data_IF_706507660862
#
_entry.id   IF_706507660862
#
_cell.length_a   1.000
_cell.length_b   1.000
_cell.length_c   1.000
_cell.angle_alpha   90.00
_cell.angle_beta   90.00
_cell.angle_gamma   90.00
#
_symmetry.space_group_name_H-M   'P 1'
#
loop_
_entity.id
_entity.type
_entity.pdbx_description
1 polymer ?
#
# COMPACT_ATOMS: atom_id res chain seq x y z
N UNK A 1 22.89 16.31 -20.35
CA UNK A 1 23.08 15.43 -19.32
C UNK A 1 24.83 15.25 -19.19
N UNK A 2 25.20 14.58 -18.24
CA UNK A 2 26.62 13.89 -18.08
C UNK A 2 26.35 12.81 -17.04
N UNK A 3 26.38 11.76 -17.50
CA UNK A 3 26.67 10.22 -16.21
C UNK A 3 27.27 8.77 -16.87
N UNK A 4 28.08 8.28 -16.22
CA UNK A 4 28.65 7.38 -16.02
C UNK A 4 27.96 5.91 -16.25
N UNK A 5 28.01 4.79 -17.12
CA UNK A 5 27.70 3.41 -17.48
C UNK A 5 28.92 2.83 -18.03
N UNK A 6 28.83 1.43 -17.43
CA UNK A 6 29.85 1.01 -17.39
C UNK A 6 31.37 0.86 -17.70
N UNK A 7 31.54 2.17 -16.56
CA UNK A 7 32.70 2.42 -16.44
C UNK A 7 33.04 3.63 -17.90
N UNK A 8 32.40 3.78 -18.67
CA UNK A 8 32.07 5.00 -19.48
C UNK A 8 31.72 6.33 -19.08
N UNK A 9 32.01 7.35 -19.24
CA UNK A 9 31.19 8.47 -19.10
C UNK A 9 30.63 8.89 -20.70
N UNK A 10 29.45 9.50 -20.37
CA UNK A 10 28.61 10.05 -21.48
C UNK A 10 28.46 11.39 -21.28
N UNK A 11 28.16 12.48 -22.27
CA UNK A 11 27.87 13.41 -22.08
C UNK A 11 27.15 14.22 -23.43
N UNK A 12 26.08 15.13 -23.10
CA UNK A 12 25.63 15.46 -24.81
C UNK A 12 24.26 16.00 -23.93
N UNK A 13 23.75 16.16 -24.94
CA UNK A 13 22.00 16.06 -25.24
C UNK A 13 21.72 15.20 -26.29
N UNK A 14 22.38 14.34 -26.94
CA UNK A 14 22.10 13.43 -27.33
C UNK A 14 23.07 12.61 -27.06
N UNK A 15 22.73 11.28 -26.88
CA UNK A 15 23.84 10.19 -26.56
C UNK A 15 23.26 8.82 -27.00
N UNK A 16 23.51 8.25 -27.82
CA UNK A 16 23.61 6.95 -28.36
C UNK A 16 24.10 5.82 -27.82
N UNK A 17 23.35 4.50 -27.43
CA UNK A 17 24.17 3.53 -26.67
C UNK A 17 23.95 1.96 -27.10
N UNK A 18 23.33 2.87 -28.56
CA UNK A 18 22.54 1.44 -29.72
C UNK A 18 23.88 0.55 -29.38
N UNK A 19 23.51 -1.17 -29.64
CA UNK A 19 24.67 -1.67 -29.83
C UNK A 19 25.41 -1.78 -28.57
N UNK A 20 24.74 -1.48 -27.14
CA UNK A 20 25.62 -1.67 -25.78
C UNK A 20 24.55 -2.82 -25.06
N UNK A 21 25.33 -3.43 -24.33
CA UNK A 21 23.68 -4.22 -23.09
C UNK A 21 23.09 -2.89 -21.93
N UNK A 22 23.01 -1.53 -22.44
CA UNK A 22 22.25 -0.92 -21.68
C UNK A 22 20.49 -1.21 -21.59
N UNK A 23 20.27 -1.03 -20.19
CA UNK A 23 18.75 -1.20 -20.42
C UNK A 23 18.32 -0.18 -20.15
N UNK A 24 16.63 -0.06 -20.10
CA UNK A 24 16.11 1.38 -19.29
C UNK A 24 16.28 1.45 -18.35
N UNK A 25 16.23 0.11 -17.47
CA UNK A 25 16.54 0.45 -16.11
C UNK A 25 17.78 0.87 -16.06
N UNK A 26 18.87 0.39 -16.19
CA UNK A 26 20.34 0.61 -15.73
C UNK A 26 20.46 2.38 -16.86
N UNK A 27 19.94 2.92 -17.51
CA UNK A 27 20.02 4.13 -17.88
C UNK A 27 19.08 5.22 -16.83
N UNK A 28 18.29 4.62 -16.54
CA UNK A 28 17.53 5.86 -15.36
C UNK A 28 17.95 5.96 -14.49
N UNK A 29 18.65 4.59 -13.77
CA UNK A 29 19.72 4.89 -12.77
C UNK A 29 21.18 5.30 -12.96
N UNK A 30 21.01 5.43 -13.21
CA UNK A 30 22.70 5.92 -14.02
C UNK A 30 22.46 7.55 -14.56
N UNK A 31 21.06 8.02 -14.87
CA UNK A 31 20.36 9.38 -14.69
C UNK A 31 19.89 10.40 -13.53
N UNK A 32 19.77 9.16 -12.63
CA UNK A 32 19.25 9.53 -11.01
C UNK A 32 17.63 10.09 -11.37
N UNK A 33 17.31 9.61 -12.14
CA UNK A 33 15.41 9.44 -13.16
C UNK A 33 14.91 8.54 -11.73
N UNK A 34 13.56 9.21 -11.77
CA UNK A 34 12.35 8.48 -11.50
C UNK A 34 12.33 7.15 -12.12
N UNK A 35 12.11 6.31 -12.22
CA UNK A 35 11.65 4.68 -12.44
C UNK A 35 10.16 4.83 -13.03
N UNK A 36 9.43 5.60 -12.08
CA UNK A 36 7.84 5.78 -11.76
C UNK A 36 7.67 7.34 -12.83
N UNK A 37 8.13 7.94 -13.16
CA UNK A 37 7.88 9.08 -13.86
C UNK A 37 7.69 8.52 -15.58
N UNK A 38 6.16 8.68 -15.76
CA UNK A 38 5.67 8.15 -16.79
C UNK A 38 5.93 8.81 -18.17
N UNK A 39 7.00 9.66 -17.96
CA UNK A 39 7.46 10.41 -19.09
C UNK A 39 9.44 10.28 -19.20
N UNK A 40 9.55 9.29 -18.36
CA UNK A 40 10.85 9.30 -18.10
C UNK A 40 11.75 8.34 -19.61
N UNK A 41 11.03 7.47 -19.88
CA UNK A 41 11.38 6.25 -21.29
C UNK A 41 9.97 6.21 -22.11
N UNK A 42 10.50 6.35 -23.52
CA UNK A 42 9.83 5.89 -24.43
C UNK A 42 10.19 4.26 -24.75
N UNK A 43 9.05 3.32 -24.39
CA UNK A 43 9.14 1.70 -24.50
C UNK A 43 8.08 1.48 -25.74
N UNK A 44 8.36 0.29 -25.72
CA UNK A 44 7.05 -0.36 -27.11
C UNK A 44 6.00 -0.35 -26.13
N UNK A 45 5.70 -0.29 -25.03
CA UNK A 45 4.34 -0.39 -23.87
C UNK A 45 4.41 0.88 -23.07
N UNK A 46 3.97 1.64 -23.69
CA UNK A 46 4.24 3.26 -22.72
C UNK A 46 2.84 2.98 -22.17
N UNK A 47 2.91 4.16 -21.11
CA UNK A 47 1.89 4.16 -20.05
C UNK A 47 0.85 5.10 -20.43
N UNK A 48 -0.44 4.61 -19.60
CA UNK A 48 -1.09 5.34 -20.18
C UNK A 48 -1.69 6.66 -20.83
N UNK A 49 -2.56 7.15 -21.58
CA UNK A 49 -1.77 8.31 -22.25
C UNK A 49 -2.80 9.39 -21.40
N UNK A 50 -3.96 9.28 -20.42
CA UNK A 50 -4.37 9.91 -19.43
C UNK A 50 -2.79 9.79 -18.55
N UNK A 51 -2.36 9.27 -17.70
CA UNK A 51 -1.21 9.38 -16.96
C UNK A 51 -0.04 10.20 -17.87
N UNK A 52 0.54 10.04 -19.05
CA UNK A 52 1.33 10.98 -19.58
C UNK A 52 1.04 12.27 -19.83
N UNK A 53 -0.31 12.55 -20.10
CA UNK A 53 -0.97 14.16 -20.56
C UNK A 53 -1.27 14.60 -19.34
N UNK A 54 -1.29 13.96 -18.10
CA UNK A 54 -1.57 14.74 -16.67
C UNK A 54 -0.03 15.22 -15.95
N UNK A 55 0.98 14.47 -16.47
CA UNK A 55 2.57 14.66 -16.69
C UNK A 55 2.80 15.55 -17.34
N UNK A 56 2.56 16.05 -18.36
CA UNK A 56 2.79 17.17 -19.50
C UNK A 56 2.14 18.12 -18.80
N UNK A 57 1.18 18.27 -18.94
CA UNK A 57 0.16 19.21 -17.75
C UNK A 57 1.18 20.26 -16.82
N UNK A 58 1.51 18.98 -15.59
CA UNK A 58 2.14 19.57 -14.35
C UNK A 58 3.18 19.85 -14.57
N UNK A 59 4.15 19.38 -15.92
CA UNK A 59 5.39 20.02 -16.43
C UNK A 59 5.16 21.26 -16.54
N UNK A 60 4.18 21.65 -17.37
CA UNK A 60 3.58 23.36 -17.61
C UNK A 60 2.89 24.09 -16.48
N UNK A 61 2.85 23.87 -15.46
CA UNK A 61 2.63 24.45 -14.16
C UNK A 61 1.16 24.00 -14.04
N UNK A 62 0.11 23.27 -15.11
CA UNK A 62 -1.26 23.30 -14.63
C UNK A 62 -1.48 22.31 -13.10
N UNK A 63 -2.36 22.81 -12.63
CA UNK A 63 -3.27 22.33 -11.63
C UNK A 63 -4.26 21.84 -11.85
N UNK A 64 -4.86 20.70 -10.61
CA UNK A 64 -6.30 20.19 -11.27
C UNK A 64 -7.28 20.49 -9.84
N UNK A 65 -8.25 20.47 -10.09
CA UNK A 65 -9.21 21.37 -8.60
C UNK A 65 -9.37 20.42 -7.91
N UNK A 66 -8.90 19.34 -7.96
CA UNK A 66 -8.41 18.09 -6.94
C UNK A 66 -7.26 18.47 -5.92
N UNK A 67 -6.92 19.13 -6.37
CA UNK A 67 -4.98 19.27 -5.46
C UNK A 67 -5.03 19.57 -4.15
N UNK A 68 -6.06 20.75 -3.37
CA UNK A 68 -6.30 20.57 -2.64
C UNK A 68 -6.53 19.58 -1.43
N UNK A 69 -7.47 18.92 -1.92
CA UNK A 69 -8.29 17.86 -1.39
C UNK A 69 -7.19 16.36 -1.25
N UNK A 70 -6.41 16.46 -2.66
CA UNK A 70 -5.20 15.48 -2.17
C UNK A 70 -4.39 15.42 -1.53
N UNK A 71 -3.99 16.93 -1.11
CA UNK A 71 -3.06 17.62 0.13
C UNK A 71 -3.52 17.57 1.15
N UNK A 72 -4.93 17.74 1.37
CA UNK A 72 -5.65 17.49 2.89
C UNK A 72 -5.84 16.17 3.15
N UNK A 73 -6.24 15.37 1.82
CA UNK A 73 -5.94 13.84 2.13
C UNK A 73 -4.39 13.24 2.77
N UNK A 74 -3.79 13.59 2.23
CA UNK A 74 -2.34 12.83 2.24
C UNK A 74 -1.99 13.37 3.69
N UNK A 75 -2.22 14.76 3.96
CA UNK A 75 -1.86 15.03 5.65
C UNK A 75 -2.45 14.43 6.79
N UNK A 76 -4.45 14.24 6.25
CA UNK A 76 -4.63 13.38 7.03
C UNK A 76 -4.38 11.59 7.36
N UNK A 77 -3.58 11.09 5.93
CA UNK A 77 -3.04 10.04 6.18
C UNK A 77 -1.96 10.24 6.70
N UNK A 78 -1.01 10.70 6.62
CA UNK A 78 0.56 11.07 7.27
C UNK A 78 0.00 11.38 9.15
N UNK A 79 -0.43 12.38 9.13
CA UNK A 79 -1.03 12.06 10.82
C UNK A 79 -1.26 11.27 11.27
N UNK A 80 -2.52 9.91 10.61
CA UNK A 80 -2.95 8.73 11.06
C UNK A 80 -1.71 7.67 11.53
N UNK A 81 -0.46 7.27 10.23
CA UNK A 81 0.33 6.78 9.99
C UNK A 81 1.82 7.25 11.19
N UNK A 82 1.31 8.44 12.01
CA UNK A 82 1.94 9.02 12.99
C UNK A 82 2.11 8.41 14.36
N UNK A 83 0.59 8.60 14.15
CA UNK A 83 -0.01 8.34 15.56
C UNK A 83 -0.30 6.82 15.33
N UNK A 84 -0.52 5.97 14.54
CA UNK A 84 -0.49 4.83 14.52
C UNK A 84 1.08 3.58 15.12
N UNK A 85 2.25 4.36 14.93
CA UNK A 85 3.27 4.17 14.50
C UNK A 85 3.39 3.54 13.44
N UNK A 86 4.80 3.31 13.05
CA UNK A 86 5.10 2.89 11.18
C UNK A 86 4.93 1.39 11.45
N UNK A 87 3.35 0.89 11.27
CA UNK A 87 3.34 -0.44 10.71
C UNK A 87 3.06 -0.11 9.16
N UNK A 88 4.55 -1.12 8.73
CA UNK A 88 3.65 -1.10 7.19
C UNK A 88 2.89 -2.34 7.10
N UNK A 89 3.13 -3.20 5.85
CA UNK A 89 1.80 -4.01 5.58
C UNK A 89 1.69 -5.20 6.88
N UNK A 90 0.70 -4.31 7.55
CA UNK A 90 -0.44 -5.47 8.65
C UNK A 90 0.48 -6.50 9.93
N UNK A 91 1.51 -6.30 10.60
CA UNK A 91 1.55 -6.70 11.80
C UNK A 91 1.09 -6.87 12.95
N UNK A 92 0.81 -5.46 12.99
CA UNK A 92 -0.10 -5.06 14.09
C UNK A 92 -1.92 -5.82 13.98
N UNK A 93 -2.25 -5.68 12.81
CA UNK A 93 -3.70 -6.79 12.89
C UNK A 93 -4.10 -8.08 12.83
N UNK A 94 -2.55 -8.59 12.52
CA UNK A 94 -2.16 -9.96 13.06
C UNK A 94 -2.04 -9.87 14.56
N UNK A 95 -1.38 -9.44 15.32
CA UNK A 95 -1.20 -9.74 16.48
C UNK A 95 -2.14 -9.09 17.25
N UNK A 96 -3.49 -8.40 16.99
CA UNK A 96 -4.76 -7.86 17.58
C UNK A 96 -5.16 -9.44 17.71
N UNK A 97 -5.24 -10.07 16.40
CA UNK A 97 -6.20 -11.28 16.03
C UNK A 97 -5.85 -12.48 16.88
N UNK A 98 -4.19 -12.25 16.72
CA UNK A 98 -3.69 -13.42 17.66
C UNK A 98 -3.93 -13.35 19.18
N UNK A 99 -4.10 -11.68 19.80
CA UNK A 99 -4.12 -11.76 21.19
C UNK A 99 -5.80 -11.81 21.65
N UNK A 100 -6.83 -11.72 20.34
CA UNK A 100 -7.81 -12.30 20.87
C UNK A 100 -8.06 -13.36 20.64
N UNK A 101 -7.57 -14.21 20.13
CA UNK A 101 -7.91 -15.61 19.87
C UNK A 101 -7.53 -16.85 21.41
N UNK A 102 -6.16 -16.13 21.75
CA UNK A 102 -5.26 -16.38 22.99
C UNK A 102 -6.29 -16.23 23.93
N UNK A 103 -6.98 -15.04 24.25
CA UNK A 103 -7.94 -14.65 25.24
C UNK A 103 -9.33 -15.05 25.28
N UNK A 104 -9.61 -15.67 23.83
CA UNK A 104 -10.72 -16.69 24.00
C UNK A 104 -10.69 -17.61 24.39
N UNK A 105 -9.31 -18.79 24.39
CA UNK A 105 -8.74 -20.17 24.39
C UNK A 105 -8.78 -19.83 25.75
N UNK A 106 -8.09 -18.97 26.62
CA UNK A 106 -7.58 -19.06 28.15
C UNK A 106 -9.59 -18.63 28.62
N UNK A 107 -10.07 -17.95 28.17
CA UNK A 107 -11.55 -17.83 29.05
C UNK A 107 -12.43 -19.42 29.06
N UNK A 108 -12.26 -19.87 27.63
CA UNK A 108 -12.75 -20.94 27.74
C UNK A 108 -11.99 -22.11 28.56
N UNK A 109 -10.72 -21.99 28.73
CA UNK A 109 -10.32 -23.23 29.55
C UNK A 109 -10.75 -22.69 30.75
N UNK A 110 -10.10 -21.60 31.41
CA UNK A 110 -10.80 -21.72 32.86
C UNK A 110 -12.39 -21.29 33.33
N UNK A 111 -13.22 -21.57 32.41
CA UNK A 111 -14.78 -21.56 32.68
C UNK A 111 -14.79 -23.11 32.86
N UNK A 112 -13.94 -24.17 31.80
CA UNK A 112 -13.97 -25.69 32.14
C UNK A 112 -13.65 -26.18 32.99
N UNK A 113 -12.76 -25.49 33.59
CA UNK A 113 -11.74 -25.50 35.31
C UNK A 113 -12.75 -25.47 36.26
N UNK A 114 -13.31 -24.01 36.27
CA UNK A 114 -14.82 -23.93 37.44
C UNK A 114 -15.31 -25.16 36.99
N UNK A 115 -15.95 -25.79 35.75
CA UNK A 115 -17.17 -26.75 35.98
C UNK A 115 -16.69 -28.02 36.08
N UNK A 116 -15.09 -28.23 36.19
CA UNK A 116 -14.79 -29.54 36.69
C UNK A 116 -14.55 -29.17 38.45
N UNK A 117 -14.26 -28.34 39.01
CA UNK A 117 -13.57 -28.17 40.31
C UNK A 117 -15.28 -28.29 41.09
N UNK A 118 -16.01 -27.35 40.74
CA UNK A 118 -17.43 -27.69 41.48
C UNK A 118 -18.03 -28.98 40.87
N UNK A 119 -18.07 -29.87 40.13
CA UNK A 119 -18.02 -30.82 40.03
C UNK A 119 -17.10 -32.09 41.29
N UNK A 120 -16.17 -31.57 41.92
CA UNK A 120 -15.09 -32.20 42.60
C UNK A 120 -15.51 -31.86 43.77
N UNK A 121 -15.99 -30.52 44.01
CA UNK A 121 -16.88 -29.85 45.58
C UNK A 121 -17.91 -30.91 45.80
N UNK A 122 -18.61 -30.69 44.81
CA UNK A 122 -20.04 -31.60 45.19
C UNK A 122 -19.54 -32.54 45.45
N UNK A 123 -18.31 -33.72 44.85
CA UNK A 123 -18.38 -35.17 45.06
C UNK A 123 -17.60 -35.46 46.66
N UNK A 124 -16.51 -34.42 46.64
CA UNK A 124 -16.00 -34.34 48.30
C UNK A 124 -17.09 -34.05 49.59
N UNK A 125 -17.85 -33.54 48.76
CA UNK A 125 -19.26 -32.98 50.12
C UNK A 125 -19.65 -33.96 50.34
N UNK A 126 -20.40 -35.05 48.97
CA UNK A 126 -21.27 -36.05 48.87
C UNK A 126 -20.01 -37.15 50.08
N UNK A 127 -18.71 -37.37 49.65
CA UNK A 127 -17.88 -38.50 50.40
C UNK A 127 -17.93 -38.33 51.83
N UNK A 128 -17.69 -36.90 52.37
CA UNK A 128 -17.49 -36.05 53.85
C UNK A 128 -19.20 -36.01 54.31
N UNK A 129 -19.71 -36.76 53.83
CA UNK A 129 -20.87 -36.57 54.01
C UNK A 129 -21.39 -38.09 54.89
N UNK A 130 -21.11 -39.05 53.70
CA UNK A 130 -20.90 -40.90 54.17
C UNK A 130 -19.94 -40.80 55.44
N UNK A 131 -19.31 -40.27 55.64
CA UNK A 131 -17.47 -40.67 56.28
C UNK A 131 -18.53 -40.02 57.65
N UNK A 132 -19.46 -38.66 57.82
CA UNK A 132 -19.95 -38.50 58.97
C UNK A 132 -21.00 -39.33 59.32
N UNK A 133 -22.36 -39.94 58.36
CA UNK A 133 -22.72 -41.10 59.04
C UNK A 133 -22.24 -42.52 59.10
N UNK A 134 -21.22 -42.53 58.49
CA UNK A 134 -20.49 -43.85 59.26
C UNK A 134 -19.45 -43.64 60.71
N UNK A 135 -19.52 -42.70 60.96
CA UNK A 135 -18.31 -42.37 61.66
C UNK A 135 -17.23 -42.36 62.24
N UNK A 136 -16.54 -42.54 60.92
CA UNK A 136 -15.13 -42.90 60.55
C UNK A 136 -14.76 -41.82 59.40
N UNK A 137 -13.14 -41.75 59.21
CA UNK A 137 -12.28 -41.01 58.11
C UNK A 137 -13.10 -39.47 58.31
N UNK A 138 -13.64 -38.69 59.14
CA UNK A 138 -14.22 -37.41 59.17
C UNK A 138 -13.17 -36.78 58.75
N UNK A 139 -12.20 -36.67 59.58
CA UNK A 139 -11.08 -35.54 59.14
C UNK A 139 -10.91 -35.30 58.08
N UNK A 140 -10.01 -36.49 57.84
CA UNK A 140 -9.21 -36.60 56.33
C UNK A 140 -10.51 -36.46 55.23
N UNK A 141 -11.44 -36.46 55.04
CA UNK A 141 -12.76 -35.97 53.92
C UNK A 141 -13.41 -34.32 54.03
N UNK A 142 -13.13 -34.03 55.37
CA UNK A 142 -13.12 -32.80 55.71
C UNK A 142 -12.11 -32.00 55.15
N UNK A 143 -10.31 -32.32 55.42
CA UNK A 143 -9.42 -31.69 54.89
C UNK A 143 -9.89 -31.32 53.09
N UNK A 144 -10.16 -33.10 52.32
CA UNK A 144 -10.40 -33.04 50.79
C UNK A 144 -11.43 -31.96 50.91
N UNK A 145 -12.66 -32.23 51.18
CA UNK A 145 -13.54 -30.95 50.60
C UNK A 145 -12.89 -29.65 51.17
N UNK A 146 -12.17 -29.31 52.04
CA UNK A 146 -11.88 -27.64 52.30
C UNK A 146 -10.68 -27.39 51.25
N UNK A 147 -9.56 -28.45 50.78
CA UNK A 147 -8.58 -28.52 49.55
C UNK A 147 -9.64 -28.17 48.67
N UNK A 148 -10.84 -29.28 48.15
CA UNK A 148 -11.19 -29.05 46.61
C UNK A 148 -12.05 -27.84 47.16
N UNK A 149 -12.64 -27.22 47.46
CA UNK A 149 -13.16 -25.51 47.95
C UNK A 149 -12.04 -24.59 47.38
N UNK A 150 -11.12 -24.66 48.15
CA UNK A 150 -9.86 -23.75 47.59
C UNK A 150 -9.55 -23.73 46.26
N UNK A 151 -9.56 -24.75 45.60
CA UNK A 151 -8.88 -24.82 44.18
C UNK A 151 -9.81 -24.38 43.62
N UNK A 152 -10.94 -24.57 44.07
CA UNK A 152 -12.51 -23.93 43.19
C UNK A 152 -12.33 -22.66 43.25
N UNK A 153 -12.29 -21.76 44.19
CA UNK A 153 -12.49 -20.78 44.35
C UNK A 153 -11.27 -19.93 43.80
N UNK A 154 -9.79 -20.30 43.97
CA UNK A 154 -8.91 -20.08 43.26
C UNK A 154 -8.81 -19.88 41.09
N UNK A 155 -9.82 -21.04 41.09
CA UNK A 155 -10.34 -21.40 39.38
C UNK A 155 -11.19 -20.02 39.30
N UNK A 156 -11.89 -19.91 40.11
CA UNK A 156 -13.12 -19.21 39.86
C UNK A 156 -12.54 -17.19 39.72
N UNK A 157 -11.44 -17.37 40.74
CA UNK A 157 -10.68 -16.06 40.30
C UNK A 157 -9.92 -16.06 39.16
N UNK A 158 -9.13 -16.94 38.71
CA UNK A 158 -8.59 -17.15 37.49
C UNK A 158 -9.40 -16.97 36.15
N UNK A 159 -10.86 -17.20 36.05
CA UNK A 159 -11.67 -17.58 35.21
C UNK A 159 -12.05 -15.23 35.43
N UNK A 160 -12.55 -15.16 36.19
CA UNK A 160 -12.70 -13.61 36.19
C UNK A 160 -11.67 -12.57 35.31
N UNK A 161 -9.95 -13.29 35.62
CA UNK A 161 -9.03 -12.26 35.05
C UNK A 161 -9.21 -12.81 33.24
N UNK A 162 -9.55 -14.12 33.31
CA UNK A 162 -9.84 -14.50 31.73
C UNK A 162 -11.22 -13.88 30.98
N UNK A 163 -11.44 -13.96 31.89
CA UNK A 163 -12.79 -13.12 30.97
C UNK A 163 -12.90 -11.45 31.16
N UNK A 164 -12.03 -11.21 31.85
CA UNK A 164 -11.71 -9.57 31.93
C UNK A 164 -10.39 -9.47 30.56
N UNK A 165 -9.69 -10.41 30.42
CA UNK A 165 -8.72 -9.97 29.78
C UNK A 165 -9.30 -10.27 27.93
N UNK A 166 -10.24 -11.18 28.07
CA UNK A 166 -11.28 -11.54 26.75
C UNK A 166 -11.56 -10.38 26.31
N UNK A 167 -12.33 -9.49 27.36
CA UNK A 167 -13.46 -8.26 27.41
C UNK A 167 -12.10 -7.42 26.61
N UNK A 168 -10.81 -6.64 27.01
CA UNK A 168 -9.83 -6.03 26.36
C UNK A 168 -9.53 -6.34 25.44
N UNK A 169 -9.32 -7.36 25.40
CA UNK A 169 -8.81 -8.05 23.78
C UNK A 169 -10.06 -7.58 22.83
N UNK A 170 -11.05 -8.02 22.85
CA UNK A 170 -12.03 -7.64 22.12
C UNK A 170 -12.67 -6.05 21.74
N UNK A 171 -12.60 -5.13 22.65
CA UNK A 171 -12.18 -4.18 22.87
C UNK A 171 -11.18 -3.58 21.57
N UNK A 172 -9.72 -3.67 21.96
CA UNK A 172 -8.67 -3.07 21.31
C UNK A 172 -8.63 -3.73 19.88
N UNK A 173 -9.23 -4.84 19.52
CA UNK A 173 -9.21 -5.27 18.28
C UNK A 173 -10.95 -4.90 17.69
N UNK A 174 -12.02 -4.45 18.10
CA UNK A 174 -12.89 -3.60 17.50
C UNK A 174 -12.82 -2.20 16.86
N UNK A 175 -11.54 -1.68 18.36
CA UNK A 175 -11.00 -0.32 17.79
C UNK A 175 -10.11 0.12 16.80
N UNK A 176 -9.30 -1.25 16.86
CA UNK A 176 -8.63 -1.36 15.49
C UNK A 176 -8.80 -1.63 14.40
N UNK A 177 -9.86 -2.38 14.28
CA UNK A 177 -11.09 -2.29 13.46
C UNK A 177 -11.21 -1.44 12.74
N UNK A 178 -11.66 -0.51 13.38
CA UNK A 178 -12.49 1.26 13.02
C UNK A 178 -11.64 1.55 12.37
N UNK A 179 -10.45 2.05 13.38
CA UNK A 179 -9.09 2.84 12.82
C UNK A 179 -8.68 2.47 11.26
N UNK A 180 -8.48 0.85 11.45
CA UNK A 180 -8.27 0.14 9.46
C UNK A 180 -9.34 0.77 8.75
N UNK A 181 -10.24 0.64 9.34
CA UNK A 181 -11.28 1.20 8.04
C UNK A 181 -11.71 2.71 7.87
N UNK A 182 -11.48 3.26 8.73
CA UNK A 182 -11.42 4.91 8.48
C UNK A 182 -9.56 5.45 7.49
N UNK A 183 -8.61 4.01 7.59
CA UNK A 183 -7.63 4.66 7.17
C UNK A 183 -7.55 4.01 5.41
N UNK A 184 -8.78 3.11 5.63
CA UNK A 184 -8.83 2.47 3.65
C UNK A 184 -9.77 3.28 3.34
N UNK A 185 -10.51 3.75 3.92
CA UNK A 185 -11.50 4.78 3.39
C UNK A 185 -10.82 5.77 2.88
N UNK A 186 -9.77 6.90 3.43
CA UNK A 186 -8.94 7.88 3.21
C UNK A 186 -7.95 7.21 2.12
N UNK A 187 -7.27 6.23 2.24
CA UNK A 187 -6.41 5.93 0.67
C UNK A 187 -7.73 5.31 -0.43
N UNK A 188 -8.42 4.89 -0.45
CA UNK A 188 -9.84 4.83 -1.43
C UNK A 188 -10.05 6.16 -1.79
N UNK A 189 -10.40 7.46 -1.08
CA UNK A 189 -10.75 8.53 -1.58
C UNK A 189 -9.76 9.38 -1.70
N UNK A 190 -8.23 8.98 -1.62
CA UNK A 190 -6.99 9.83 -1.93
C UNK A 190 -7.07 9.27 -3.58
N UNK A 191 -6.94 7.96 -3.85
CA UNK A 191 -6.73 7.09 -5.45
C UNK A 191 -8.06 7.57 -5.88
N UNK A 192 -9.18 7.78 -5.39
CA UNK A 192 -10.32 8.41 -6.39
C UNK A 192 -9.87 9.99 -6.59
N UNK A 193 -9.30 10.58 -5.94
CA UNK A 193 -9.43 12.22 -6.09
C UNK A 193 -8.15 12.07 -7.66
N UNK A 194 -6.76 11.52 -7.04
CA UNK A 194 -5.69 11.12 -8.24
C UNK A 194 -5.98 11.10 -9.33
N UNK A 195 -6.96 10.09 -9.39
CA UNK A 195 -7.76 9.62 -11.12
C UNK A 195 -8.53 10.53 -11.45
N UNK A 196 -9.15 11.42 -10.36
CA UNK A 196 -9.70 12.66 -11.04
C UNK A 196 -9.17 13.57 -11.29
N UNK A 197 -8.11 13.84 -10.72
CA UNK A 197 -7.33 14.88 -10.85
C UNK A 197 -6.22 14.64 -12.42
N UNK A 198 -6.03 13.35 -12.55
CA UNK A 198 -5.52 12.99 -13.44
C UNK A 198 -5.81 12.94 -15.21
N UNK A 199 -7.53 12.64 -14.86
CA UNK A 199 -8.35 13.33 -16.14
C UNK A 199 -8.52 14.28 -16.34
N UNK A 200 -8.77 15.41 -15.48
CA UNK A 200 -8.86 16.94 -15.26
C UNK A 200 -7.41 17.20 -16.11
N UNK A 201 -6.68 17.17 -15.55
CA UNK A 201 -5.55 17.58 -16.61
C UNK A 201 -5.37 17.12 -17.72
N UNK A 202 -5.33 15.48 -17.87
CA UNK A 202 -5.17 14.91 -19.06
C UNK A 202 -6.03 15.68 -20.66
N UNK A 203 -7.84 16.22 -19.82
CA UNK A 203 -8.82 16.90 -20.55
C UNK A 203 -7.92 18.62 -20.94
N UNK A 204 -7.10 19.17 -19.98
CA UNK A 204 -6.79 20.64 -20.09
C UNK A 204 -6.01 20.43 -21.08
N UNK A 205 -4.54 19.23 -21.62
CA UNK A 205 -3.56 19.12 -22.17
C UNK A 205 -4.31 18.81 -24.03
N UNK A 206 -5.17 17.88 -23.61
CA UNK A 206 -5.69 17.61 -25.06
C UNK A 206 -6.17 17.76 -26.04
N UNK A 207 -5.84 19.19 -26.02
CA UNK A 207 -6.22 19.78 -27.44
C UNK A 207 -4.65 20.22 -27.59
N UNK A 208 -3.56 20.35 -27.00
CA UNK A 208 -2.33 20.85 -27.45
C UNK A 208 -1.59 19.71 -27.48
N UNK A 209 -1.87 18.48 -27.00
CA UNK A 209 -1.32 17.02 -27.37
C UNK A 209 -1.57 16.62 -28.93
N UNK A 210 -3.11 17.30 -29.26
CA UNK A 210 -3.39 16.75 -30.58
C UNK A 210 -2.63 17.50 -31.29
N UNK A 211 -2.60 19.28 -31.37
CA UNK A 211 -1.55 19.55 -32.53
C UNK A 211 -0.41 19.09 -32.55
N UNK A 212 0.23 18.34 -31.68
CA UNK A 212 1.38 17.76 -31.28
C UNK A 212 1.54 16.71 -31.74
N UNK A 213 0.67 15.73 -32.24
CA UNK A 213 0.53 14.58 -32.35
C UNK A 213 1.08 14.67 -34.04
N UNK A 214 0.59 15.42 -34.48
CA UNK A 214 1.05 15.51 -36.24
C UNK A 214 2.46 15.67 -36.48
N UNK A 215 3.26 15.95 -35.66
CA UNK A 215 4.45 16.48 -35.54
C UNK A 215 5.61 15.38 -35.23
N UNK A 216 4.95 14.23 -34.30
CA UNK A 216 6.23 13.46 -33.99
C UNK A 216 5.68 12.15 -35.18
N UNK A 217 7.22 11.38 -35.47
CA UNK A 217 7.23 10.36 -35.91
C UNK A 217 5.78 9.41 -35.50
N UNK A 218 5.49 8.81 -36.81
CA UNK A 218 4.12 7.46 -36.61
C UNK A 218 3.11 8.01 -37.27
N UNK A 219 2.28 7.01 -36.70
CA UNK A 219 0.33 6.87 -36.87
C UNK A 219 -0.55 6.89 -35.81
N UNK A 220 -1.16 8.00 -35.66
CA UNK A 220 -1.44 8.23 -34.55
C UNK A 220 -2.60 9.24 -34.94
N UNK A 221 -4.34 9.58 -35.01
CA UNK A 221 -4.89 9.98 -34.99
C UNK A 221 -5.53 10.48 -32.99
N UNK A 222 -5.89 11.85 -33.19
CA UNK A 222 -6.59 11.87 -31.79
C UNK A 222 -7.87 11.45 -31.95
N UNK A 223 -8.65 11.66 -31.03
CA UNK A 223 -10.63 11.24 -31.02
C UNK A 223 -11.03 12.27 -30.24
N UNK A 224 -11.59 12.09 -29.48
CA UNK A 224 -12.69 13.13 -28.97
C UNK A 224 -12.53 14.13 -27.30
N UNK A 225 -11.37 12.97 -26.83
CA UNK A 225 -10.80 13.53 -25.55
C UNK A 225 -9.79 12.56 -25.09
N UNK A 226 -9.04 12.46 -24.41
CA UNK A 226 -7.66 11.90 -23.84
C UNK A 226 -7.89 10.25 -23.49
N UNK A 227 -9.39 9.77 -23.45
CA UNK A 227 -9.33 8.09 -23.29
C UNK A 227 -9.40 7.54 -25.05
N UNK A 228 -9.33 8.44 -25.98
CA UNK A 228 -9.79 8.37 -27.47
C UNK A 228 -8.49 8.87 -28.36
N UNK A 229 -8.04 7.69 -28.76
CA UNK A 229 -7.29 7.75 -30.08
C UNK A 229 -7.20 6.88 -30.69
N UNK A 230 -6.29 6.69 -31.98
CA UNK A 230 -6.47 5.71 -32.87
C UNK A 230 -5.21 5.79 -33.28
N UNK A 231 -4.65 4.28 -33.38
CA UNK A 231 -3.25 4.22 -34.39
C UNK A 231 -1.92 3.70 -32.69
N UNK A 232 -1.10 4.00 -32.82
CA UNK A 232 0.26 3.55 -32.19
C UNK A 232 0.36 4.49 -31.32
N UNK A 233 0.48 3.99 -30.05
CA UNK A 233 0.61 3.92 -28.52
C UNK A 233 1.85 4.71 -28.55
N UNK A 234 3.06 4.35 -28.86
CA UNK A 234 4.24 4.67 -28.80
C UNK A 234 4.69 6.61 -29.70
N UNK A 235 3.61 6.64 -30.67
CA UNK A 235 3.22 7.80 -31.19
C UNK A 235 2.98 8.72 -30.04
N UNK A 236 1.78 8.79 -29.92
CA UNK A 236 1.17 9.22 -28.48
C UNK A 236 1.89 9.14 -27.65
N UNK A 237 3.07 8.60 -27.27
CA UNK A 237 3.74 8.86 -25.83
C UNK A 237 4.81 10.01 -26.51
N UNK A 238 5.09 10.30 -27.55
CA UNK A 238 6.17 10.73 -27.93
C UNK A 238 5.48 12.07 -27.85
N UNK A 239 4.31 12.08 -28.58
CA UNK A 239 3.80 13.74 -28.40
C UNK A 239 3.42 14.21 -27.16
N UNK A 240 3.14 13.48 -26.13
CA UNK A 240 2.72 13.67 -24.82
C UNK A 240 4.59 13.88 -23.97
N UNK A 241 5.74 13.63 -24.94
CA UNK A 241 6.92 13.93 -24.19
C UNK A 241 7.51 15.21 -24.91
N UNK A 242 7.27 15.45 -26.17
CA UNK A 242 7.21 16.65 -26.58
C UNK A 242 6.73 17.52 -26.62
N UNK A 243 5.18 17.55 -25.96
CA UNK A 243 4.47 18.36 -24.97
C UNK A 243 4.97 18.85 -24.02
N UNK A 244 5.67 17.94 -22.83
CA UNK A 244 5.78 18.59 -22.23
C UNK A 244 6.97 19.63 -21.91
N UNK A 245 7.08 20.28 -20.53
CA UNK A 245 7.94 21.22 -20.21
C UNK A 245 9.12 20.79 -19.55
N UNK A 246 10.28 20.28 -20.15
CA UNK A 246 11.51 19.40 -19.18
C UNK A 246 12.94 19.60 -19.35
N UNK A 247 13.35 19.86 -18.58
CA UNK A 247 15.00 19.92 -18.68
C UNK A 247 15.31 18.27 -18.30
N UNK A 248 14.75 17.66 -17.49
CA UNK A 248 15.12 16.35 -18.35
C UNK A 248 15.38 15.00 -18.71
N UNK A 249 16.40 14.14 -19.09
CA UNK A 249 16.38 13.75 -20.03
C UNK A 249 15.47 12.43 -20.40
N UNK A 250 15.29 11.85 -21.53
CA UNK A 250 14.10 10.88 -21.80
C UNK A 250 14.95 9.49 -22.33
N UNK A 251 14.48 8.73 -22.10
CA UNK A 251 15.18 7.40 -22.54
C UNK A 251 14.65 6.65 -23.66
N UNK A 252 14.64 6.40 -24.94
CA UNK A 252 14.26 6.16 -26.02
C UNK A 252 14.40 4.81 -26.42
N UNK A 253 13.71 3.87 -26.20
CA UNK A 253 13.84 2.30 -26.14
C UNK A 253 13.12 1.57 -27.36
N UNK A 254 12.79 2.40 -28.23
CA UNK A 254 12.50 2.86 -29.25
C UNK A 254 13.28 3.08 -30.57
N UNK A 255 13.06 2.69 -32.08
CA UNK A 255 13.68 3.17 -33.14
C UNK A 255 12.38 3.59 -34.05
N UNK A 256 12.62 5.20 -33.94
CA UNK A 256 11.60 6.14 -34.20
C UNK A 256 12.03 7.26 -34.89
N UNK A 257 13.30 7.61 -34.56
CA UNK A 257 14.32 8.66 -35.31
C UNK A 257 15.63 7.83 -35.92
N UNK A 258 16.07 9.21 -37.15
CA UNK A 258 17.35 8.59 -38.11
C UNK A 258 18.56 8.59 -36.73
N UNK A 259 18.42 9.27 -35.80
CA UNK A 259 19.46 8.89 -34.46
C UNK A 259 18.97 9.65 -33.29
N UNK A 260 19.58 9.68 -31.99
CA UNK A 260 19.55 10.70 -30.88
C UNK A 260 19.64 11.84 -30.73
N UNK A 261 19.67 12.34 -32.08
CA UNK A 261 20.12 14.30 -32.30
C UNK A 261 18.78 14.62 -33.09
N UNK A 262 18.46 13.69 -33.60
CA UNK A 262 17.18 14.35 -34.54
C UNK A 262 15.71 14.18 -33.35
N UNK A 263 15.99 13.61 -32.81
CA UNK A 263 14.77 12.93 -31.72
C UNK A 263 14.96 14.12 -30.94
N UNK A 264 16.42 14.06 -30.06
CA UNK A 264 16.44 15.62 -29.07
C UNK A 264 15.87 16.88 -29.80
N UNK A 265 16.30 16.79 -30.70
CA UNK A 265 15.47 18.32 -31.96
C UNK A 265 14.02 18.07 -31.79
N UNK A 266 13.41 17.07 -32.18
CA UNK A 266 12.05 17.15 -32.67
C UNK A 266 11.38 16.95 -31.20
N UNK A 267 11.79 16.33 -29.86
CA UNK A 267 11.25 16.02 -29.18
C UNK A 267 11.64 17.75 -27.98
N UNK A 268 12.29 18.21 -28.08
CA UNK A 268 13.08 19.52 -27.26
C UNK A 268 13.46 18.77 -26.20
N UNK A 269 14.10 17.55 -25.48
CA UNK A 269 14.46 17.45 -24.64
C UNK A 269 15.68 16.63 -24.61
N UNK A 270 16.81 16.61 -23.95
CA UNK A 270 17.87 15.88 -24.20
C UNK A 270 17.42 13.97 -24.11
N UNK A 271 18.15 13.21 -25.31
CA UNK A 271 17.20 11.63 -25.32
C UNK A 271 18.56 11.04 -25.18
N UNK A 272 18.61 10.29 -24.82
CA UNK A 272 19.23 9.16 -24.29
C UNK A 272 18.60 7.56 -25.55
N UNK A 273 19.34 7.26 -26.38
CA UNK A 273 18.82 6.38 -27.07
C UNK A 273 19.50 4.95 -27.03
N UNK A 274 18.36 3.59 -26.86
CA UNK A 274 19.20 2.61 -26.38
C UNK A 274 18.39 1.83 -28.12
#
# INVERSE_FOLDING_TARGET
MRFELDGRVHAGRAVDLRGTDATTESVLEALELDADDPLGAVTADPPSLVRTLARAARSRGHGAPQDDRIAELRDRLADRDAVAGVDGPDPAGSAAATDLATARERAAEAAADVDMLRERVAAARGRLQAAREAGTDVDERAEEHAAAAQDLTDAETDRVAAEQALEAATERARERRVERRRTLRLRDELGNREREARRALARGAYREFSATLERVPGKARPGDGPTEFEGDRVTAHLAAVALADRGAPVVLAVDRFEGPAAAATRLGVPVVQL
#
